data_IF_796678850213
#
_entry.id   IF_796678850213
#
_cell.length_a   1.000
_cell.length_b   1.000
_cell.length_c   1.000
_cell.angle_alpha   90.00
_cell.angle_beta   90.00
_cell.angle_gamma   90.00
#
_symmetry.space_group_name_H-M   'P 1'
#
loop_
_entity.id
_entity.type
_entity.pdbx_description
1 polymer ?
#
# COMPACT_ATOMS: atom_id res chain seq x y z
N UNK A 1 16.46 15.59 12.95
CA UNK A 1 15.38 16.86 13.09
C UNK A 1 14.02 16.79 13.21
N UNK A 2 13.29 17.59 13.92
CA UNK A 2 12.08 17.65 14.27
C UNK A 2 11.28 17.84 13.06
N UNK A 3 11.67 18.98 11.64
CA UNK A 3 10.53 18.86 10.89
C UNK A 3 10.59 17.72 10.06
N UNK A 4 11.86 16.68 9.60
CA UNK A 4 12.17 15.63 8.90
C UNK A 4 11.36 14.42 9.60
N UNK A 5 10.94 14.39 10.73
CA UNK A 5 10.85 13.40 11.70
C UNK A 5 8.80 13.33 11.64
N UNK A 6 8.48 14.69 11.28
CA UNK A 6 7.66 14.58 11.39
C UNK A 6 6.68 14.80 9.74
N UNK A 7 7.71 15.05 8.59
CA UNK A 7 7.45 14.16 7.05
C UNK A 7 7.53 12.87 7.32
N UNK A 8 8.73 12.53 7.61
CA UNK A 8 8.12 10.19 7.63
C UNK A 8 7.00 10.71 8.40
N UNK A 9 6.63 10.78 9.54
CA UNK A 9 5.13 10.11 9.97
C UNK A 9 4.07 10.62 9.58
N UNK A 10 4.21 12.20 8.02
CA UNK A 10 2.97 12.26 7.01
C UNK A 10 3.34 11.29 6.15
N UNK A 11 4.32 10.81 6.14
CA UNK A 11 4.56 9.93 4.81
C UNK A 11 4.00 8.24 4.99
N UNK A 12 4.20 7.88 5.99
CA UNK A 12 3.79 6.77 7.16
C UNK A 12 2.39 6.65 6.91
N UNK A 13 1.61 7.98 7.01
CA UNK A 13 0.04 8.02 7.36
C UNK A 13 -0.41 8.05 6.01
N UNK A 14 -0.07 8.51 5.04
CA UNK A 14 -0.04 8.89 3.48
C UNK A 14 0.08 7.26 3.03
N UNK A 15 1.26 6.41 3.34
CA UNK A 15 0.99 5.17 2.83
C UNK A 15 -0.14 4.11 3.44
N UNK A 16 -0.39 4.33 4.96
CA UNK A 16 -1.34 3.63 5.52
C UNK A 16 -2.63 4.05 4.68
N UNK A 17 -2.92 5.13 4.33
CA UNK A 17 -4.38 5.62 4.10
C UNK A 17 -4.41 5.13 2.14
N UNK A 18 -3.28 4.93 1.54
CA UNK A 18 -3.77 4.34 0.57
C UNK A 18 -3.79 2.44 0.57
N UNK A 19 -2.96 2.34 1.57
CA UNK A 19 -2.89 0.32 1.99
C UNK A 19 -4.44 0.35 2.33
N UNK A 20 -5.20 1.17 3.01
CA UNK A 20 -5.79 1.14 3.49
C UNK A 20 -7.14 1.03 2.01
N UNK A 21 -7.26 2.04 1.41
CA UNK A 21 -8.35 2.33 0.05
C UNK A 21 -8.00 0.74 -0.38
N UNK A 22 -6.75 0.28 -0.98
CA UNK A 22 -6.77 -1.08 -1.36
C UNK A 22 -7.16 -1.85 -1.29
N UNK A 23 -7.01 -2.15 0.04
CA UNK A 23 -7.88 -3.44 1.13
C UNK A 23 -9.28 -2.98 0.79
N UNK A 24 -10.00 -1.98 1.00
CA UNK A 24 -11.28 -1.56 1.06
C UNK A 24 -12.00 -1.82 -0.33
N UNK A 25 -11.11 -1.69 -1.39
CA UNK A 25 -11.61 -2.35 -2.65
C UNK A 25 -11.33 -3.36 -3.08
N UNK A 26 -10.49 -4.44 -2.62
CA UNK A 26 -10.42 -5.88 -2.92
C UNK A 26 -11.37 -6.52 -2.05
N UNK A 27 -11.61 -5.70 -0.90
CA UNK A 27 -13.18 -6.14 -0.34
C UNK A 27 -14.37 -6.27 -0.81
N UNK A 28 -14.46 -5.52 -1.31
CA UNK A 28 -15.78 -5.07 -2.26
C UNK A 28 -15.26 -6.10 -3.73
N UNK A 29 -14.58 -5.89 -3.95
CA UNK A 29 -14.11 -7.53 -5.44
C UNK A 29 -14.39 -8.41 -4.83
N UNK A 30 -14.14 -9.09 -3.74
CA UNK A 30 -14.56 -10.00 -3.26
C UNK A 30 -15.87 -10.82 -2.94
N UNK A 31 -16.57 -9.63 -2.14
CA UNK A 31 -18.17 -9.19 -1.72
C UNK A 31 -18.73 -9.80 -3.44
N UNK A 32 -18.45 -8.70 -4.25
CA UNK A 32 -19.38 -8.78 -5.43
C UNK A 32 -18.88 -10.20 -6.28
N UNK A 33 -17.67 -10.81 -6.53
CA UNK A 33 -17.39 -12.20 -6.73
C UNK A 33 -18.05 -12.99 -5.67
N UNK A 34 -18.30 -12.98 -4.66
CA UNK A 34 -19.41 -13.96 -3.69
C UNK A 34 -20.79 -13.85 -4.42
N UNK A 35 -21.41 -12.96 -4.34
CA UNK A 35 -22.91 -12.80 -4.72
C UNK A 35 -22.80 -13.07 -5.95
N UNK A 36 -22.29 -13.23 -7.04
CA UNK A 36 -22.06 -13.85 -8.51
C UNK A 36 -22.47 -14.71 -8.33
N UNK A 37 -21.37 -15.24 -7.77
CA UNK A 37 -21.23 -16.89 -7.50
C UNK A 37 -22.33 -17.44 -7.08
N UNK A 38 -23.56 -16.93 -6.20
CA UNK A 38 -24.65 -17.36 -5.58
C UNK A 38 -25.69 -17.34 -6.57
N UNK A 39 -25.33 -16.06 -7.20
CA UNK A 39 -26.47 -15.98 -8.28
C UNK A 39 -26.24 -17.07 -9.30
N UNK A 40 -25.33 -17.22 -9.65
CA UNK A 40 -24.28 -18.20 -10.95
C UNK A 40 -25.49 -19.56 -10.11
N UNK A 41 -25.27 -19.91 -8.73
CA UNK A 41 -25.79 -21.32 -8.03
C UNK A 41 -27.45 -20.91 -8.47
N UNK A 42 -28.05 -20.09 -7.57
CA UNK A 42 -28.98 -20.00 -8.15
C UNK A 42 -30.39 -20.25 -9.86
N UNK A 43 -28.82 -19.59 -10.38
CA UNK A 43 -29.78 -20.05 -11.74
C UNK A 43 -29.15 -21.05 -12.89
N UNK A 44 -28.29 -22.41 -12.09
CA UNK A 44 -28.04 -23.47 -12.35
C UNK A 44 -29.03 -24.53 -11.64
N UNK A 45 -29.49 -24.21 -10.30
CA UNK A 45 -31.11 -24.43 -9.59
C UNK A 45 -32.12 -24.50 -10.37
N UNK A 46 -32.53 -23.71 -10.71
CA UNK A 46 -33.85 -22.87 -11.60
C UNK A 46 -33.59 -23.57 -12.92
N UNK A 47 -32.92 -23.44 -13.42
CA UNK A 47 -32.75 -24.72 -14.75
C UNK A 47 -32.62 -25.92 -14.70
N UNK A 48 -32.25 -26.26 -13.79
CA UNK A 48 -32.53 -28.02 -13.29
C UNK A 48 -33.99 -27.97 -12.76
N UNK A 49 -34.46 -27.76 -12.03
CA UNK A 49 -35.71 -27.47 -12.15
C UNK A 49 -37.00 -27.38 -12.87
N UNK A 50 -36.40 -26.46 -13.52
CA UNK A 50 -37.18 -26.55 -15.36
C UNK A 50 -37.18 -27.56 -16.19
N UNK A 51 -36.05 -28.30 -15.86
CA UNK A 51 -35.04 -28.95 -17.12
C UNK A 51 -34.89 -27.86 -18.42
N UNK A 52 -35.22 -26.48 -18.26
CA UNK A 52 -34.87 -25.80 -19.56
C UNK A 52 -33.34 -25.01 -19.36
N UNK A 53 -32.58 -25.29 -20.14
CA UNK A 53 -31.62 -24.45 -20.14
C UNK A 53 -30.92 -23.37 -21.19
N UNK A 54 -31.66 -23.43 -22.38
CA UNK A 54 -32.06 -21.69 -22.70
C UNK A 54 -32.38 -21.11 -22.43
N UNK A 55 -32.02 -19.71 -22.61
CA UNK A 55 -32.93 -18.22 -22.09
C UNK A 55 -33.29 -18.07 -22.98
N UNK A 56 -33.30 -18.26 -24.28
CA UNK A 56 -34.38 -18.10 -25.06
C UNK A 56 -35.60 -18.62 -25.60
N UNK A 57 -35.57 -20.03 -24.65
CA UNK A 57 -37.02 -20.05 -24.63
C UNK A 57 -37.77 -19.93 -23.67
N UNK A 58 -39.26 -20.00 -24.30
CA UNK A 58 -40.35 -18.93 -23.44
C UNK A 58 -41.26 -19.75 -22.67
N UNK A 59 -40.50 -20.83 -22.18
CA UNK A 59 -40.71 -21.17 -20.62
C UNK A 59 -39.67 -21.22 -19.56
N UNK A 60 -38.27 -20.23 -20.35
CA UNK A 60 -37.48 -20.44 -19.10
C UNK A 60 -37.78 -19.78 -17.78
N UNK A 61 -37.53 -20.12 -16.78
CA UNK A 61 -37.40 -18.77 -14.98
C UNK A 61 -37.47 -17.47 -15.56
N UNK A 62 -38.62 -17.17 -15.57
CA UNK A 62 -38.50 -15.75 -15.07
C UNK A 62 -37.23 -15.10 -14.15
N UNK A 63 -37.24 -16.23 -13.07
CA UNK A 63 -36.05 -15.66 -11.94
C UNK A 63 -35.05 -15.62 -12.01
N UNK A 64 -34.63 -17.07 -12.95
CA UNK A 64 -32.88 -17.35 -13.27
C UNK A 64 -32.61 -16.68 -14.54
N UNK A 65 -33.75 -15.67 -15.08
CA UNK A 65 -33.55 -14.53 -15.90
C UNK A 65 -33.24 -13.41 -15.34
N UNK A 66 -33.72 -13.01 -14.50
CA UNK A 66 -33.38 -11.72 -13.91
C UNK A 66 -32.17 -11.99 -12.92
N UNK A 67 -31.55 -13.24 -12.33
CA UNK A 67 -30.16 -13.66 -11.85
C UNK A 67 -29.04 -13.18 -12.90
N UNK A 68 -29.41 -13.58 -14.04
CA UNK A 68 -28.82 -14.01 -14.97
C UNK A 68 -28.20 -12.12 -15.31
N UNK A 69 -29.26 -11.48 -15.04
CA UNK A 69 -28.99 -9.75 -15.62
C UNK A 69 -28.83 -9.13 -14.37
N UNK A 70 -28.30 -9.95 -12.85
CA UNK A 70 -28.21 -9.22 -12.02
C UNK A 70 -26.88 -9.81 -11.93
N UNK A 71 -26.05 -11.02 -12.41
CA UNK A 71 -24.84 -11.36 -12.28
C UNK A 71 -23.63 -10.66 -13.44
N UNK A 72 -24.34 -10.27 -14.37
CA UNK A 72 -24.05 -9.43 -15.54
C UNK A 72 -23.67 -8.24 -15.09
N UNK A 73 -24.45 -7.67 -13.73
CA UNK A 73 -24.34 -5.99 -13.64
C UNK A 73 -23.24 -6.18 -12.35
N UNK A 74 -22.98 -6.73 -11.85
CA UNK A 74 -22.21 -6.89 -10.93
C UNK A 74 -20.69 -7.19 -11.38
N UNK A 75 -20.66 -8.21 -12.15
CA UNK A 75 -19.92 -8.68 -13.21
C UNK A 75 -19.22 -7.29 -13.97
N UNK A 76 -20.01 -6.22 -14.41
CA UNK A 76 -19.46 -4.87 -14.98
C UNK A 76 -18.52 -3.74 -13.24
N UNK A 77 -19.32 -3.89 -12.19
CA UNK A 77 -19.32 -3.20 -11.14
C UNK A 77 -17.50 -3.99 -10.75
N UNK A 78 -17.39 -5.56 -10.67
CA UNK A 78 -16.65 -5.79 -10.35
C UNK A 78 -15.64 -5.75 -11.59
N UNK A 79 -15.35 -5.79 -12.45
CA UNK A 79 -14.68 -5.18 -13.71
C UNK A 79 -14.12 -3.71 -13.21
N UNK A 80 -15.08 -2.75 -13.07
CA UNK A 80 -14.83 -1.57 -12.62
C UNK A 80 -13.84 -1.03 -11.39
N UNK A 81 -14.25 -1.96 -10.53
CA UNK A 81 -13.60 -2.43 -9.37
C UNK A 81 -12.24 -2.82 -9.69
N UNK A 82 -11.80 -3.10 -10.38
CA UNK A 82 -10.49 -4.54 -10.97
C UNK A 82 -9.91 -2.86 -11.43
N UNK A 83 -10.38 -2.25 -12.09
CA UNK A 83 -9.41 -1.03 -12.82
C UNK A 83 -9.36 0.20 -11.51
N UNK A 84 -9.68 0.33 -10.36
CA UNK A 84 -9.85 0.87 -9.72
C UNK A 84 -9.04 0.63 -8.41
N UNK A 85 -8.47 -0.91 -8.12
CA UNK A 85 -7.69 -1.64 -7.45
C UNK A 85 -6.41 -1.16 -8.09
N UNK A 86 -6.02 -1.08 -9.58
CA UNK A 86 -4.92 -1.62 -10.31
C UNK A 86 -4.67 -0.12 -9.61
N UNK A 87 -5.08 0.97 -10.15
CA UNK A 87 -4.72 2.63 -9.58
C UNK A 87 -4.34 2.89 -8.17
N UNK A 88 -5.19 2.48 -7.34
CA UNK A 88 -5.12 2.27 -5.90
C UNK A 88 -3.84 1.43 -5.60
N UNK A 89 -3.62 0.51 -6.21
CA UNK A 89 -1.85 -0.19 -6.07
C UNK A 89 -1.05 0.29 -6.53
N UNK A 90 -1.31 1.13 -7.61
CA UNK A 90 -0.40 2.50 -8.32
C UNK A 90 -0.18 3.48 -7.15
N UNK A 91 -0.92 4.43 -6.48
CA UNK A 91 -0.95 5.22 -5.82
C UNK A 91 -0.09 5.18 -4.30
N UNK A 92 -0.40 3.28 -4.22
CA UNK A 92 0.02 2.86 -2.55
C UNK A 92 1.40 2.51 -3.21
N UNK A 93 2.22 2.34 -4.22
CA UNK A 93 3.73 2.60 -4.62
C UNK A 93 4.43 3.78 -4.28
N UNK A 94 3.58 4.63 -5.60
CA UNK A 94 3.76 5.74 -5.19
C UNK A 94 4.18 6.92 -3.66
N UNK A 95 2.91 6.31 -3.25
CA UNK A 95 2.93 6.69 -1.50
C UNK A 95 4.52 5.77 -0.74
N UNK A 96 4.68 5.24 -1.25
CA UNK A 96 6.26 4.18 -0.39
C UNK A 96 7.57 4.74 -1.37
N UNK A 97 7.26 5.09 -2.14
CA UNK A 97 8.35 6.12 -2.91
C UNK A 97 8.69 6.94 -2.17
N UNK A 98 7.51 7.56 -2.14
CA UNK A 98 7.77 9.17 -1.40
C UNK A 98 8.67 8.68 0.06
N UNK A 99 7.76 8.35 0.80
CA UNK A 99 8.01 7.41 1.97
C UNK A 99 9.93 7.34 1.94
N UNK A 100 10.28 5.93 1.82
CA UNK A 100 11.54 6.23 1.30
C UNK A 100 12.70 6.93 0.84
N UNK A 101 12.18 7.97 -0.04
CA UNK A 101 13.29 9.07 -0.22
C UNK A 101 13.60 9.97 1.05
N UNK A 102 12.30 10.17 1.87
CA UNK A 102 12.27 10.98 3.18
C UNK A 102 13.23 10.30 4.24
N UNK A 103 13.24 8.85 4.14
CA UNK A 103 13.70 7.87 5.17
C UNK A 103 15.06 7.96 4.81
N UNK A 104 15.51 7.74 3.88
CA UNK A 104 16.73 7.62 2.87
C UNK A 104 17.56 9.16 3.21
N UNK A 105 16.70 10.38 2.89
CA UNK A 105 17.75 11.71 2.89
C UNK A 105 18.14 11.71 4.76
N UNK A 106 17.21 11.68 5.63
CA UNK A 106 16.81 11.52 7.20
C UNK A 106 18.05 10.27 7.77
N UNK A 107 18.57 9.08 7.14
CA UNK A 107 19.64 8.37 7.51
C UNK A 107 20.79 8.68 7.00
N UNK A 108 20.99 9.56 5.84
CA UNK A 108 22.02 10.23 5.07
C UNK A 108 22.64 11.30 5.96
N UNK A 109 21.45 12.40 6.39
CA UNK A 109 22.08 13.49 7.26
C UNK A 109 22.45 12.63 8.66
N UNK A 110 21.50 11.65 9.33
CA UNK A 110 22.30 11.37 10.32
C UNK A 110 23.82 10.50 10.59
N UNK A 111 24.48 9.45 9.20
CA UNK A 111 25.15 9.53 8.85
C UNK A 111 26.12 11.02 8.86
N UNK A 112 25.93 12.07 8.72
CA UNK A 112 26.17 13.05 8.41
C UNK A 112 26.84 13.73 9.81
N UNK A 113 25.91 13.80 10.78
CA UNK A 113 26.41 14.13 11.81
C UNK A 113 26.66 13.35 12.43
N UNK A 114 26.81 12.12 12.75
CA UNK A 114 27.63 11.12 13.24
C UNK A 114 29.17 11.61 12.71
N UNK A 115 29.07 11.83 11.63
CA UNK A 115 30.99 11.11 10.87
C UNK A 115 31.09 12.90 11.94
N UNK A 116 30.71 13.65 11.52
CA UNK A 116 30.93 15.47 11.85
C UNK A 116 31.45 16.04 13.23
N UNK A 117 30.64 14.79 14.59
CA UNK A 117 30.78 14.71 15.80
C UNK A 117 31.47 14.04 15.90
N UNK A 118 32.14 12.85 15.37
CA UNK A 118 33.16 11.74 15.62
C UNK A 118 34.63 12.99 15.17
N UNK A 119 34.46 13.70 13.61
CA UNK A 119 35.33 14.37 13.64
C UNK A 119 35.57 15.21 14.70
N UNK A 120 34.92 16.07 15.41
CA UNK A 120 35.30 17.35 16.35
C UNK A 120 35.67 16.61 17.33
N UNK A 121 35.34 15.42 17.74
CA UNK A 121 35.97 14.70 19.11
C UNK A 121 37.33 13.99 18.62
N UNK A 122 37.54 13.22 17.45
CA UNK A 122 39.30 13.12 17.08
C UNK A 122 39.92 14.11 16.89
N UNK A 123 39.71 15.55 16.54
CA UNK A 123 40.17 17.06 16.33
C UNK A 123 40.12 17.33 17.97
N UNK A 124 39.67 17.31 18.54
CA UNK A 124 39.69 17.38 20.51
C UNK A 124 40.74 16.61 21.02
N UNK A 125 40.68 15.53 20.57
CA UNK A 125 41.85 14.70 21.33
C UNK A 125 42.80 14.54 20.86
N UNK A 126 42.75 15.14 19.51
CA UNK A 126 44.58 15.41 18.86
C UNK A 126 44.86 16.70 19.65
N UNK A 127 44.03 17.84 19.52
CA UNK A 127 43.91 19.22 20.51
C UNK A 127 44.81 19.02 21.82
N UNK A 128 44.17 17.65 22.40
CA UNK A 128 44.37 17.62 23.66
C UNK A 128 45.97 16.80 24.08
N UNK A 129 46.26 15.85 23.03
CA UNK A 129 47.52 15.40 22.80
C UNK A 129 48.51 15.81 22.45
N UNK A 130 48.19 17.14 21.72
CA UNK A 130 49.60 17.73 21.21
C UNK A 130 49.71 18.79 22.74
N UNK A 131 48.89 19.09 23.30
CA UNK A 131 48.87 20.02 24.23
C UNK A 131 50.04 19.47 25.25
N UNK A 132 49.65 18.22 25.65
CA UNK A 132 50.47 17.38 26.62
C UNK A 132 52.11 16.94 26.01
N UNK A 133 51.97 16.45 24.92
CA UNK A 133 53.43 16.52 24.13
C UNK A 133 54.19 17.63 24.39
N UNK A 134 53.86 19.00 23.87
CA UNK A 134 54.18 20.21 24.28
C UNK A 134 54.54 20.54 25.76
N UNK A 135 53.72 20.53 26.85
CA UNK A 135 53.82 20.98 28.02
C UNK A 135 55.41 19.49 28.43
N UNK A 136 55.11 18.33 27.94
CA UNK A 136 55.52 17.41 28.59
C UNK A 136 56.93 17.69 28.38
N UNK A 137 57.47 18.10 26.57
CA UNK A 137 58.39 18.86 26.07
C UNK A 137 58.98 19.86 26.55
N UNK A 138 58.13 20.80 27.46
CA UNK A 138 58.98 21.94 27.89
C UNK A 138 59.46 21.87 29.52
N UNK A 139 59.32 20.31 29.80
CA UNK A 139 59.83 19.62 31.27
C UNK A 139 60.78 19.14 31.08
N UNK A 140 61.22 18.72 29.11
CA UNK A 140 62.73 18.09 29.30
C UNK A 140 63.51 19.01 29.07
#
# INVERSE_FOLDING_TARGET
>A
MKSRESLIRLRKFQVDEKRRRTVQIETMIAEFERMSGELEREVKAEQDRAGIQDPAHFAYPTYAKAAMGRRENLKRSTDELRVQCDDAKAALGEAFEELKKVEMLDERDQQREKAEANAREQNELDRIAAMRFTANGAHA
#
